data_IF_683451644760
#
_entry.id   IF_683451644760
#
_cell.length_a   1.000
_cell.length_b   1.000
_cell.length_c   1.000
_cell.angle_alpha   90.00
_cell.angle_beta   90.00
_cell.angle_gamma   90.00
#
_symmetry.space_group_name_H-M   'P 1'
#
loop_
_entity.id
_entity.type
_entity.pdbx_description
1 polymer ?
#
# COMPACT_ATOMS: atom_id res chain seq x y z
N UNK A 1 14.32 20.74 4.01
CA UNK A 1 13.61 22.23 3.19
C UNK A 1 12.69 22.31 3.27
N UNK A 2 11.71 21.48 3.00
CA UNK A 2 10.19 21.12 2.38
C UNK A 2 9.37 22.52 3.49
N UNK A 3 9.40 21.61 4.84
CA UNK A 3 8.77 21.68 5.96
C UNK A 3 9.31 23.21 6.32
N UNK A 4 10.71 23.64 6.37
CA UNK A 4 10.59 24.49 7.19
C UNK A 4 10.51 25.80 6.26
N UNK A 5 10.71 25.68 3.99
CA UNK A 5 9.84 26.17 3.27
C UNK A 5 8.54 26.86 4.12
N UNK A 6 7.86 25.44 4.03
CA UNK A 6 6.38 25.71 4.64
C UNK A 6 5.63 26.19 5.66
N UNK A 7 6.55 26.23 6.96
CA UNK A 7 6.19 26.29 8.14
C UNK A 7 7.16 27.89 8.49
N UNK A 8 8.23 28.39 7.33
CA UNK A 8 8.48 29.61 8.13
C UNK A 8 9.09 29.62 9.44
N UNK A 9 8.85 30.55 10.20
CA UNK A 9 8.94 30.82 11.83
C UNK A 9 8.11 29.62 12.58
N UNK A 10 6.98 29.50 12.12
CA UNK A 10 6.12 28.52 12.64
C UNK A 10 6.45 26.90 13.02
N UNK A 11 5.96 26.92 14.28
CA UNK A 11 6.08 25.49 15.01
C UNK A 11 5.55 24.38 14.10
N UNK A 12 3.95 24.87 13.93
CA UNK A 12 3.13 23.77 13.52
C UNK A 12 2.22 24.08 12.85
N UNK A 13 1.16 23.90 12.70
CA UNK A 13 -0.24 24.57 11.49
C UNK A 13 -1.13 23.87 11.93
N UNK A 14 -1.64 24.08 13.60
CA UNK A 14 -2.76 23.85 14.10
C UNK A 14 -3.72 24.87 14.16
N UNK A 15 -3.06 25.60 13.98
CA UNK A 15 -4.49 27.28 13.15
C UNK A 15 -4.73 27.17 11.85
N UNK A 16 -4.67 26.03 10.87
CA UNK A 16 -4.90 25.54 9.60
C UNK A 16 -5.98 24.83 9.64
N UNK A 17 -7.30 25.76 9.79
CA UNK A 17 -8.58 25.02 10.09
C UNK A 17 -9.31 24.07 8.87
N UNK A 18 -9.08 24.57 7.70
CA UNK A 18 -9.35 24.26 6.46
C UNK A 18 -11.09 23.85 6.31
N UNK A 19 -11.73 25.56 7.22
CA UNK A 19 -13.08 25.88 7.87
C UNK A 19 -13.96 26.00 5.85
N UNK A 20 -12.82 26.15 4.81
CA UNK A 20 -13.56 26.06 3.55
C UNK A 20 -13.75 24.89 3.05
N UNK A 21 -13.33 23.58 3.46
CA UNK A 21 -13.46 22.71 3.10
C UNK A 21 -15.11 22.30 3.05
N UNK A 22 -16.00 21.43 2.11
CA UNK A 22 -16.80 20.85 2.23
C UNK A 22 -17.05 19.80 3.21
N UNK A 23 -18.12 19.39 3.83
CA UNK A 23 -18.36 18.34 4.43
C UNK A 23 -17.68 16.74 3.79
N UNK A 24 -16.57 16.06 4.60
CA UNK A 24 -16.39 15.01 3.97
C UNK A 24 -17.72 13.65 4.33
N UNK A 25 -18.17 13.11 3.39
CA UNK A 25 -19.20 12.39 3.64
C UNK A 25 -18.80 10.70 3.53
N UNK A 26 -18.55 9.64 4.45
CA UNK A 26 -18.86 8.53 3.75
C UNK A 26 -18.04 7.73 2.86
N UNK A 27 -19.31 8.02 1.86
CA UNK A 27 -19.15 8.23 0.33
C UNK A 27 -18.07 8.21 -0.62
N UNK A 28 -17.48 9.79 -0.10
CA UNK A 28 -15.64 9.89 -0.74
C UNK A 28 -14.89 9.28 0.11
N UNK A 29 -14.97 8.68 1.35
CA UNK A 29 -14.11 7.79 2.00
C UNK A 29 -13.94 6.58 1.81
N UNK A 30 -15.15 5.98 1.22
CA UNK A 30 -15.31 4.45 1.12
C UNK A 30 -15.18 3.85 -0.56
N UNK A 31 -15.25 5.49 -1.73
CA UNK A 31 -14.70 5.19 -3.06
C UNK A 31 -13.43 4.82 -3.34
N UNK A 32 -13.76 3.60 -4.36
CA UNK A 32 -13.05 2.61 -4.54
C UNK A 32 -11.64 4.14 -5.86
N UNK A 33 -10.31 3.65 -5.47
CA UNK A 33 -9.71 4.48 -6.51
C UNK A 33 -9.41 4.02 -7.94
N UNK A 34 -9.16 4.63 -8.85
CA UNK A 34 -8.97 3.90 -10.13
C UNK A 34 -7.73 2.93 -10.08
N UNK A 35 -7.18 2.53 -11.11
CA UNK A 35 -6.31 1.76 -11.46
C UNK A 35 -6.18 0.01 -11.92
N UNK A 36 -4.99 -0.35 -12.50
CA UNK A 36 -5.12 -1.34 -13.25
C UNK A 36 -4.45 -3.48 -11.62
N UNK A 37 -4.88 -4.17 -11.73
CA UNK A 37 -4.28 -5.16 -11.22
C UNK A 37 -3.47 -5.82 -12.19
N UNK A 38 -2.32 -5.50 -11.80
CA UNK A 38 -1.09 -6.44 -13.07
C UNK A 38 -0.42 -7.27 -12.46
N UNK A 39 0.18 -8.10 -13.32
CA UNK A 39 1.14 -9.12 -13.04
C UNK A 39 1.92 -8.41 -12.62
N UNK A 40 2.99 -7.54 -13.12
CA UNK A 40 4.34 -7.27 -12.34
C UNK A 40 4.15 -6.65 -10.82
N UNK A 41 2.52 -5.77 -10.77
CA UNK A 41 2.42 -5.29 -9.42
C UNK A 41 2.08 -6.09 -8.81
N UNK A 42 1.63 -8.05 -8.94
CA UNK A 42 1.42 -8.94 -7.73
C UNK A 42 2.89 -9.62 -7.24
N UNK A 43 3.38 -9.77 -8.76
CA UNK A 43 4.98 -10.30 -8.75
C UNK A 43 5.71 -9.50 -7.11
N UNK A 44 5.70 -7.98 -7.59
CA UNK A 44 6.75 -6.68 -6.56
C UNK A 44 5.98 -7.74 -5.58
N UNK A 45 4.88 -7.58 -4.96
CA UNK A 45 3.52 -8.00 -3.76
C UNK A 45 4.28 -9.27 -3.04
N UNK A 46 4.50 -10.16 -4.13
CA UNK A 46 5.54 -11.72 -3.61
C UNK A 46 6.22 -11.03 -2.91
N UNK A 47 7.26 -10.89 -3.43
CA UNK A 47 8.82 -10.85 -3.37
C UNK A 47 8.97 -9.70 -2.18
N UNK A 48 7.95 -8.48 -1.87
CA UNK A 48 8.59 -7.67 -1.22
C UNK A 48 7.97 -8.86 0.47
N UNK A 49 7.05 -8.80 0.42
CA UNK A 49 6.51 -9.53 1.41
C UNK A 49 7.00 -10.84 1.76
N UNK A 50 7.53 -11.28 1.20
CA UNK A 50 8.71 -13.07 1.27
C UNK A 50 9.92 -12.33 1.82
N UNK A 51 10.52 -11.61 1.25
CA UNK A 51 11.82 -10.87 1.86
C UNK A 51 11.39 -10.01 3.29
N UNK A 52 10.66 -9.38 3.39
CA UNK A 52 10.03 -8.80 4.25
C UNK A 52 9.83 -10.01 5.56
N UNK A 53 9.02 -10.94 5.58
CA UNK A 53 8.61 -11.91 6.38
C UNK A 53 9.87 -12.55 6.59
N UNK A 54 10.70 -13.26 6.12
CA UNK A 54 12.19 -13.61 6.37
C UNK A 54 13.08 -12.68 7.10
N UNK A 55 13.05 -11.77 6.73
CA UNK A 55 13.76 -10.75 7.94
C UNK A 55 13.41 -10.32 9.07
N UNK A 56 11.90 -10.50 9.40
CA UNK A 56 11.18 -10.46 10.61
C UNK A 56 11.18 -11.57 11.07
N UNK A 57 11.04 -13.32 10.67
CA UNK A 57 11.56 -14.46 11.61
C UNK A 57 12.93 -13.81 12.03
N UNK A 58 13.74 -13.79 11.61
CA UNK A 58 15.04 -13.62 11.69
C UNK A 58 15.23 -12.44 13.06
N UNK A 59 14.53 -11.97 13.16
CA UNK A 59 14.68 -10.69 14.30
C UNK A 59 14.57 -9.15 14.03
N UNK A 60 14.44 -9.09 12.63
CA UNK A 60 14.88 -7.43 12.03
C UNK A 60 13.51 -7.33 11.43
N UNK A 61 12.44 -6.26 12.11
CA UNK A 61 11.46 -5.51 11.26
C UNK A 61 11.48 -4.43 10.65
N UNK A 62 12.69 -3.84 10.60
CA UNK A 62 12.82 -2.12 9.54
C UNK A 62 14.05 -2.94 8.42
N UNK A 63 13.54 -3.30 7.11
CA UNK A 63 14.49 -4.51 6.36
C UNK A 63 13.94 -3.18 5.15
N UNK A 64 15.16 -3.19 4.69
CA UNK A 64 15.79 -2.60 3.20
C UNK A 64 15.37 -3.43 2.33
N UNK A 65 14.38 -3.00 2.05
CA UNK A 65 14.00 -3.90 0.42
C UNK A 65 13.94 -2.77 -0.94
N UNK A 66 14.64 -3.60 -1.62
CA UNK A 66 14.90 -2.88 -2.65
C UNK A 66 14.86 -0.63 -2.83
N UNK A 67 15.61 -0.64 -1.84
CA UNK A 67 16.10 1.17 -1.45
C UNK A 67 14.86 1.71 -0.75
N UNK A 68 14.05 0.66 -0.35
CA UNK A 68 12.86 1.48 0.65
C UNK A 68 13.21 1.16 2.15
N UNK A 69 13.17 1.43 3.05
CA UNK A 69 12.66 0.65 4.40
C UNK A 69 11.23 0.41 4.85
N UNK A 70 11.63 -0.83 4.45
CA UNK A 70 9.91 -1.51 4.58
C UNK A 70 9.74 -2.07 6.18
N UNK A 71 8.41 -1.86 6.51
CA UNK A 71 7.68 -2.26 7.50
C UNK A 71 6.93 -3.71 7.56
N UNK A 72 6.06 -4.17 8.85
CA UNK A 72 5.18 -4.64 8.57
C UNK A 72 3.88 -4.32 7.73
N UNK A 73 3.50 -3.28 7.64
CA UNK A 73 2.52 -2.64 6.84
C UNK A 73 2.55 -2.97 5.26
N UNK A 74 3.81 -2.80 4.86
CA UNK A 74 3.85 -3.41 3.67
C UNK A 74 4.26 -4.71 3.42
N UNK A 75 3.98 -5.86 4.12
CA UNK A 75 3.76 -7.13 3.63
C UNK A 75 2.09 -7.32 3.77
N UNK A 76 1.97 -6.38 4.85
CA UNK A 76 0.25 -6.60 4.93
C UNK A 76 -0.79 -5.97 4.12
N UNK A 77 -0.54 -5.11 3.28
CA UNK A 77 -0.95 -4.68 2.11
C UNK A 77 -0.65 -5.62 1.00
N UNK A 78 1.07 -5.90 0.78
CA UNK A 78 0.85 -6.96 0.09
C UNK A 78 0.02 -8.50 -0.35
N UNK A 79 0.13 -8.90 1.03
CA UNK A 79 -0.87 -10.19 1.30
C UNK A 79 -2.09 -10.01 0.99
N UNK A 80 -2.85 -8.76 1.49
CA UNK A 80 -3.94 -8.56 1.89
C UNK A 80 -4.71 -8.06 0.25
N UNK A 81 -4.28 -7.09 -0.62
CA UNK A 81 -4.58 -7.19 -1.92
C UNK A 81 -4.39 -8.63 -2.86
N UNK A 82 -3.64 -9.05 -2.79
CA UNK A 82 -3.39 -10.59 -3.81
C UNK A 82 -4.81 -11.71 -2.86
N UNK A 83 -5.15 -11.82 -1.42
CA UNK A 83 -6.31 -12.37 -0.93
C UNK A 83 -7.50 -11.66 -1.46
N UNK A 84 -7.68 -10.59 -1.48
CA UNK A 84 -8.71 -9.31 -1.94
C UNK A 84 -9.07 -10.11 -3.72
N UNK A 85 -7.92 -10.44 -4.47
CA UNK A 85 -8.11 -10.92 -5.71
C UNK A 85 -8.52 -11.79 -5.93
N UNK A 86 -8.38 -12.94 -5.04
CA UNK A 86 -8.40 -14.51 -5.20
C UNK A 86 -9.99 -14.11 -4.55
N UNK A 87 -10.03 -13.71 -2.99
CA UNK A 87 -11.79 -14.12 -3.02
C UNK A 87 -12.89 -13.50 -3.68
N UNK A 88 -12.51 -12.28 -4.17
CA UNK A 88 -12.98 -12.08 -5.50
C UNK A 88 -13.40 -12.38 -6.99
N UNK A 89 -12.41 -13.58 -6.83
CA UNK A 89 -12.17 -13.77 -8.50
C UNK A 89 -12.10 -13.08 -9.44
N UNK A 90 -11.11 -12.11 -9.32
CA UNK A 90 -10.57 -10.92 -10.00
C UNK A 90 -9.58 -11.54 -10.97
N UNK A 91 -9.79 -10.67 -12.79
CA UNK A 91 -8.73 -10.62 -13.52
C UNK A 91 -7.62 -10.07 -13.17
N UNK A 92 -6.33 -9.92 -13.58
CA UNK A 92 -5.69 -8.96 -14.17
C UNK A 92 -5.65 -8.19 -14.81
N UNK A 93 -5.08 -7.64 -15.57
CA UNK A 93 -4.97 -6.42 -16.98
C UNK A 93 -4.88 -7.19 -17.83
N UNK A 94 -4.13 -8.20 -17.92
CA UNK A 94 -3.95 -9.20 -19.32
C UNK A 94 -5.25 -10.25 -19.15
N UNK A 95 -6.28 -10.34 -18.05
CA UNK A 95 -7.82 -11.01 -18.79
C UNK A 95 -7.34 -12.38 -17.44
N UNK A 96 -6.13 -13.10 -17.42
CA UNK A 96 -5.90 -13.98 -16.04
C UNK A 96 -6.56 -14.00 -15.27
N UNK A 97 -7.54 -15.24 -14.30
CA UNK A 97 -8.41 -14.88 -12.96
C UNK A 97 -6.95 -15.44 -12.15
N UNK A 98 -7.16 -14.65 -11.18
CA UNK A 98 -6.23 -14.67 -9.95
C UNK A 98 -6.83 -15.56 -9.06
N UNK A 99 -6.19 -16.77 -8.87
CA UNK A 99 -6.35 -17.89 -8.52
C UNK A 99 -5.27 -18.63 -7.24
N UNK A 100 -5.39 -19.33 -6.40
CA UNK A 100 -4.81 -19.93 -5.50
C UNK A 100 -3.62 -20.76 -6.22
N UNK A 101 -3.88 -21.42 -7.25
CA UNK A 101 -2.85 -21.91 -8.12
C UNK A 101 -2.36 -20.88 -8.67
N UNK A 102 -2.58 -20.07 -9.93
CA UNK A 102 -1.94 -18.65 -10.33
C UNK A 102 -0.70 -18.10 -9.14
N UNK A 103 -1.25 -18.10 -7.81
CA UNK A 103 -0.40 -17.16 -6.52
C UNK A 103 0.98 -17.83 -6.56
N UNK A 104 0.52 -19.81 -6.52
CA UNK A 104 1.59 -20.55 -6.31
C UNK A 104 2.32 -21.17 -6.89
N UNK A 105 2.21 -20.60 -8.33
CA UNK A 105 3.19 -21.28 -9.74
C UNK A 105 4.51 -19.68 -9.89
#
# INVERSE_FOLDING_TARGET
EVFGKALGDRQNQLDVMREQDAPISAAQLLEPCDGERTEAGMRANIRVAVQYIEAWISGNGCVPIYGLMEDAATAEISRTSIWQWIHHEKSLNDGRPVTKALFRQ
#
